data_IF_169899953525
#
_entry.id   IF_169899953525
#
_cell.length_a   1.000
_cell.length_b   1.000
_cell.length_c   1.000
_cell.angle_alpha   90.00
_cell.angle_beta   90.00
_cell.angle_gamma   90.00
#
_symmetry.space_group_name_H-M   'P 1'
#
loop_
_entity.id
_entity.type
_entity.pdbx_description
1 polymer ?
#
# COMPACT_ATOMS: atom_id res chain seq x y z
N UNK A 1 -9.89 9.80 22.07
CA UNK A 1 -8.56 10.05 21.30
C UNK A 1 -9.02 9.30 19.93
N UNK A 2 -8.54 9.84 18.71
CA UNK A 2 -8.74 9.43 17.71
C UNK A 2 -7.65 9.10 17.10
N UNK A 3 -7.27 7.77 16.47
CA UNK A 3 -6.34 7.27 15.60
C UNK A 3 -6.23 7.56 14.33
N UNK A 4 -5.09 8.19 13.88
CA UNK A 4 -5.75 8.16 11.94
C UNK A 4 -4.08 7.55 11.44
N UNK A 5 -4.57 6.16 10.49
CA UNK A 5 -3.06 5.53 9.83
C UNK A 5 -3.62 5.57 8.54
N UNK A 6 -2.30 5.84 7.75
CA UNK A 6 -1.82 6.72 6.24
C UNK A 6 -0.89 5.61 6.32
N UNK A 7 -0.86 5.29 5.18
CA UNK A 7 -0.64 4.19 3.94
C UNK A 7 -0.40 4.59 2.78
N UNK A 8 0.60 4.49 2.44
CA UNK A 8 0.55 4.38 0.42
C UNK A 8 0.57 2.64 -0.29
N UNK A 9 -0.19 2.58 -1.13
CA UNK A 9 -0.22 1.05 -2.05
C UNK A 9 1.48 1.05 -2.21
N UNK A 10 1.81 -0.52 -2.17
CA UNK A 10 2.62 -0.85 -2.32
C UNK A 10 3.47 -0.33 -4.06
N UNK A 11 4.75 -1.11 -4.24
CA UNK A 11 5.31 -0.57 -5.97
C UNK A 11 4.39 -1.32 -6.25
N UNK A 12 4.14 -0.30 -7.50
CA UNK A 12 4.04 -0.60 -8.98
C UNK A 12 4.91 -0.93 -9.78
N UNK A 13 4.46 -1.59 -11.09
CA UNK A 13 4.89 -1.93 -11.90
C UNK A 13 5.10 -0.63 -12.79
N UNK A 14 4.88 0.69 -12.79
CA UNK A 14 5.07 1.69 -13.39
C UNK A 14 5.80 2.41 -12.39
N UNK A 15 5.85 2.50 -10.81
CA UNK A 15 6.67 2.93 -10.42
C UNK A 15 8.47 2.54 -10.34
N UNK A 16 8.04 0.53 -10.65
CA UNK A 16 9.74 0.38 -11.54
C UNK A 16 10.23 0.76 -12.19
N UNK A 17 9.25 1.34 -12.66
CA UNK A 17 10.11 1.63 -14.29
C UNK A 17 10.05 3.40 -14.90
N UNK A 18 9.79 3.74 -13.51
CA UNK A 18 9.95 5.51 -13.63
C UNK A 18 8.72 6.03 -14.48
N UNK A 19 7.38 5.98 -14.52
CA UNK A 19 6.32 6.14 -15.01
C UNK A 19 5.56 6.50 -14.23
N UNK A 20 5.23 8.02 -14.93
CA UNK A 20 3.87 8.46 -14.21
C UNK A 20 2.57 7.77 -14.39
N UNK A 21 1.80 7.52 -13.27
CA UNK A 21 0.61 6.75 -12.98
C UNK A 21 -0.37 7.54 -13.33
N UNK A 22 -0.57 8.68 -12.89
CA UNK A 22 -1.72 9.23 -12.69
C UNK A 22 -3.06 8.80 -12.27
N UNK A 23 -4.52 8.40 -13.43
CA UNK A 23 -5.10 8.12 -13.13
C UNK A 23 -5.41 6.23 -13.71
N UNK A 24 -4.55 5.82 -13.92
CA UNK A 24 -4.51 4.31 -14.24
C UNK A 24 -4.24 3.06 -13.50
N UNK A 25 -4.97 2.68 -13.39
CA UNK A 25 -5.15 1.71 -12.81
C UNK A 25 -3.67 0.74 -13.01
N UNK A 26 -2.86 0.03 -11.94
CA UNK A 26 -1.52 -0.38 -12.31
C UNK A 26 -1.10 -1.48 -11.42
N UNK A 27 -0.71 -3.11 -11.99
CA UNK A 27 -0.74 -3.54 -10.98
C UNK A 27 0.58 -4.12 -10.08
N UNK A 28 0.54 -3.76 -8.96
CA UNK A 28 1.77 -4.41 -8.15
C UNK A 28 3.25 -5.32 -8.53
N UNK A 29 3.79 -4.68 -8.35
CA UNK A 29 5.30 -5.77 -8.69
C UNK A 29 5.20 -7.02 -7.29
N UNK A 30 5.69 -8.28 -7.67
CA UNK A 30 5.79 -8.99 -6.47
C UNK A 30 6.38 -8.23 -5.40
N UNK A 31 7.17 -7.68 -5.35
CA UNK A 31 7.89 -6.58 -4.20
C UNK A 31 6.63 -5.74 -3.38
N UNK A 32 5.93 -4.66 -4.66
CA UNK A 32 4.76 -4.13 -4.06
C UNK A 32 4.17 -5.38 -2.93
N UNK A 33 3.50 -6.34 -3.71
CA UNK A 33 2.41 -7.38 -2.97
C UNK A 33 3.39 -8.02 -1.47
N UNK A 34 4.67 -8.15 -1.19
CA UNK A 34 5.12 -8.34 0.02
C UNK A 34 4.84 -7.60 0.71
N UNK A 35 5.20 -5.84 0.07
CA UNK A 35 4.97 -4.76 1.37
C UNK A 35 3.96 -4.35 1.55
N UNK A 36 2.75 -4.49 0.67
CA UNK A 36 1.25 -4.74 1.72
C UNK A 36 0.93 -5.59 2.58
N UNK A 37 1.71 -7.21 2.30
CA UNK A 37 1.56 -7.88 3.22
C UNK A 37 2.48 -7.82 4.56
N UNK A 38 3.56 -6.90 4.78
CA UNK A 38 4.57 -6.63 5.50
C UNK A 38 3.33 -5.73 6.45
N UNK A 39 3.24 -4.39 6.33
CA UNK A 39 2.09 -3.58 6.27
C UNK A 39 0.99 -3.76 7.04
N UNK A 40 0.68 -5.13 6.84
CA UNK A 40 -0.57 -5.48 7.09
C UNK A 40 -0.23 -6.54 8.95
N UNK A 41 0.60 -7.20 8.76
CA UNK A 41 1.39 -7.53 9.65
C UNK A 41 1.80 -6.63 10.71
N UNK A 42 2.28 -5.35 10.48
CA UNK A 42 2.54 -4.26 11.08
C UNK A 42 1.59 -3.47 12.12
N UNK A 43 0.42 -3.96 10.97
CA UNK A 43 -1.10 -3.37 11.41
C UNK A 43 -1.78 -4.12 12.01
N UNK A 44 -1.87 -5.51 12.36
CA UNK A 44 -2.30 -6.46 13.05
C UNK A 44 -3.08 -6.37 14.17
N UNK A 45 -2.46 -5.57 14.98
CA UNK A 45 -2.84 -5.36 16.89
C UNK A 45 -3.30 -3.91 16.64
N UNK A 46 -4.17 -3.57 15.30
CA UNK A 46 -4.73 -2.27 15.56
C UNK A 46 -6.14 -2.47 14.85
N UNK A 47 -7.21 -2.01 16.11
CA UNK A 47 -8.45 -1.84 15.46
C UNK A 47 -9.00 -0.73 14.40
N UNK A 48 -9.36 -1.05 13.06
CA UNK A 48 -10.02 -0.31 12.23
C UNK A 48 -11.41 0.13 12.59
N UNK A 49 -12.19 1.18 12.61
CA UNK A 49 -13.51 0.98 12.60
C UNK A 49 -13.65 1.71 11.20
N UNK A 50 -13.04 1.90 9.98
CA UNK A 50 -13.46 2.46 9.11
C UNK A 50 -12.34 1.94 8.42
N UNK A 51 -11.98 1.96 7.00
CA UNK A 51 -10.88 1.54 6.26
C UNK A 51 -11.01 1.35 5.01
#
# INVERSE_FOLDING_TARGET
MSQLVIFRHGQSVWNLENKFTGWVDVDLTEKGIQEAKNAGLKLKGIKFDYA
#
